data_IF_102839609280
#
_entry.id   IF_102839609280
#
_cell.length_a   1.000
_cell.length_b   1.000
_cell.length_c   1.000
_cell.angle_alpha   90.00
_cell.angle_beta   90.00
_cell.angle_gamma   90.00
#
_symmetry.space_group_name_H-M   'P 1'
#
loop_
_entity.id
_entity.type
_entity.pdbx_description
1 polymer ?
#
# COMPACT_ATOMS: atom_id res chain seq x y z
N UNK A 1 21.08 -34.09 23.15
CA UNK A 1 19.81 -33.40 23.65
C UNK A 1 19.15 -32.22 22.50
N UNK A 2 17.83 -32.49 22.20
CA UNK A 2 17.14 -31.47 21.70
C UNK A 2 17.36 -29.99 21.75
N UNK A 3 17.77 -29.53 19.93
CA UNK A 3 16.54 -28.93 19.20
C UNK A 3 16.45 -27.27 20.14
N UNK A 4 16.99 -26.39 19.59
CA UNK A 4 16.68 -24.99 19.85
C UNK A 4 16.04 -24.06 18.38
N UNK A 5 15.14 -24.86 17.77
CA UNK A 5 13.97 -24.27 16.76
C UNK A 5 13.60 -22.34 17.38
N UNK A 6 14.35 -21.54 17.10
CA UNK A 6 13.35 -19.72 17.20
C UNK A 6 12.26 -20.13 16.47
N UNK A 7 11.04 -20.49 17.28
CA UNK A 7 9.63 -20.16 16.79
C UNK A 7 9.44 -18.81 16.82
N UNK A 8 9.05 -18.22 16.23
CA UNK A 8 8.83 -16.98 15.88
C UNK A 8 7.15 -17.32 15.43
N UNK A 9 6.36 -17.05 16.61
CA UNK A 9 4.84 -16.97 16.61
C UNK A 9 4.57 -16.03 17.66
N UNK A 10 3.75 -14.63 17.46
CA UNK A 10 3.07 -13.81 18.17
C UNK A 10 3.18 -12.52 17.47
N UNK A 11 2.72 -12.34 16.61
CA UNK A 11 1.79 -11.36 16.34
C UNK A 11 0.29 -11.28 16.53
N UNK A 12 -0.54 -10.94 17.27
CA UNK A 12 -1.49 -11.20 17.75
C UNK A 12 -2.66 -11.27 16.54
N UNK A 13 -3.87 -12.30 16.33
CA UNK A 13 -4.85 -12.51 15.44
C UNK A 13 -5.74 -11.13 14.91
N UNK A 14 -5.83 -9.99 16.26
CA UNK A 14 -7.04 -9.17 16.33
C UNK A 14 -6.39 -8.11 15.71
N UNK A 15 -5.09 -7.62 15.88
CA UNK A 15 -4.35 -6.09 15.21
C UNK A 15 -3.97 -6.31 13.62
N UNK A 16 -4.02 -7.16 13.11
CA UNK A 16 -3.50 -7.22 11.58
C UNK A 16 -4.79 -7.23 10.57
N UNK A 17 -5.92 -7.74 10.95
CA UNK A 17 -7.05 -7.66 10.25
C UNK A 17 -7.71 -5.79 10.43
N UNK A 18 -7.48 -5.25 11.05
CA UNK A 18 -7.86 -4.05 10.88
C UNK A 18 -6.99 -2.94 10.34
N UNK A 19 -5.66 -3.47 10.66
CA UNK A 19 -4.49 -2.55 10.20
C UNK A 19 -4.41 -2.79 8.64
N UNK A 20 -4.47 -4.30 8.33
CA UNK A 20 -4.54 -4.44 6.82
C UNK A 20 -5.84 -3.75 5.81
N UNK A 21 -6.93 -3.66 6.47
CA UNK A 21 -7.86 -3.53 6.33
C UNK A 21 -7.94 -2.23 5.48
N UNK A 22 -7.32 -1.15 6.87
CA UNK A 22 -6.80 0.15 6.65
C UNK A 22 -6.25 0.40 5.30
N UNK A 23 -4.93 -0.49 5.37
CA UNK A 23 -4.04 -0.16 4.56
C UNK A 23 -4.20 -0.47 3.26
N UNK A 24 -5.18 -1.54 3.08
CA UNK A 24 -5.58 -1.97 1.47
C UNK A 24 -7.18 -0.87 1.01
N UNK A 25 -7.55 -0.27 2.04
CA UNK A 25 -8.24 1.22 1.57
C UNK A 25 -7.82 2.06 1.10
N UNK A 26 -6.08 2.48 1.87
CA UNK A 26 -5.83 3.86 1.00
C UNK A 26 -4.56 3.62 0.14
N UNK A 27 -4.62 2.14 -0.25
CA UNK A 27 -3.88 1.51 -1.19
C UNK A 27 -4.82 1.89 -2.53
N UNK A 28 -6.22 1.26 -2.57
CA UNK A 28 -7.14 1.58 -3.50
C UNK A 28 -7.39 2.75 -4.15
N UNK A 29 -7.41 4.31 -2.97
CA UNK A 29 -7.14 5.62 -3.30
C UNK A 29 -6.47 5.92 -4.11
N UNK A 30 -4.89 5.70 -3.43
CA UNK A 30 -3.55 5.97 -3.88
C UNK A 30 -3.38 5.32 -5.56
N UNK A 31 -4.29 4.21 -5.98
CA UNK A 31 -4.35 3.15 -6.84
C UNK A 31 -4.93 3.92 -8.31
N UNK A 32 -6.48 4.62 -7.27
CA UNK A 32 -7.51 5.71 -8.12
C UNK A 32 -7.26 6.87 -8.94
N UNK A 33 -6.21 7.70 -7.68
CA UNK A 33 -5.38 8.89 -7.81
C UNK A 33 -4.07 8.80 -8.89
N UNK A 34 -3.85 7.95 -8.60
CA UNK A 34 -2.49 7.69 -9.38
C UNK A 34 -2.86 7.29 -11.19
N UNK A 35 -4.30 6.37 -10.95
CA UNK A 35 -4.63 6.62 -12.41
C UNK A 35 -5.01 8.04 -13.26
N UNK A 36 -6.19 8.56 -12.32
CA UNK A 36 -6.49 10.07 -12.86
C UNK A 36 -5.86 10.95 -13.05
N UNK A 37 -4.19 10.69 -12.21
CA UNK A 37 -3.20 11.31 -12.38
C UNK A 37 -2.83 11.27 -14.11
N UNK A 38 -1.93 10.50 -14.25
CA UNK A 38 -1.93 9.41 -15.43
C UNK A 38 -2.51 9.88 -16.48
N UNK A 39 -4.22 9.87 -16.44
CA UNK A 39 -4.73 10.01 -17.27
C UNK A 39 -5.14 11.73 -17.67
N UNK A 40 -4.98 12.45 -16.59
CA UNK A 40 -4.99 14.02 -16.97
C UNK A 40 -3.62 14.26 -17.69
N UNK A 41 -2.48 13.69 -17.44
CA UNK A 41 -1.20 13.60 -17.82
C UNK A 41 -1.34 13.64 -19.47
N UNK A 42 -2.53 13.15 -19.97
CA UNK A 42 -2.67 12.27 -20.89
C UNK A 42 -1.54 11.46 -21.60
N UNK A 43 -1.83 10.53 -20.52
CA UNK A 43 -1.51 8.94 -20.51
C UNK A 43 0.17 8.66 -21.02
N UNK A 44 1.14 9.83 -20.36
CA UNK A 44 2.22 9.50 -20.75
C UNK A 44 2.64 7.66 -20.21
N UNK A 45 3.56 7.38 -21.21
CA UNK A 45 3.93 6.11 -21.09
C UNK A 45 5.83 6.43 -20.20
N UNK A 46 5.76 5.87 -18.79
CA UNK A 46 6.99 5.93 -17.85
C UNK A 46 7.16 7.02 -17.15
N UNK A 47 5.37 7.23 -16.48
CA UNK A 47 5.61 8.16 -15.42
C UNK A 47 4.87 7.45 -14.23
N UNK A 48 4.76 5.97 -14.66
CA UNK A 48 3.75 5.28 -13.44
C UNK A 48 3.91 5.40 -12.09
N UNK A 49 5.66 5.85 -11.66
CA UNK A 49 6.46 5.49 -10.84
C UNK A 49 5.58 7.23 -10.15
N UNK A 50 6.38 7.95 -11.07
CA UNK A 50 5.77 9.58 -10.69
C UNK A 50 4.19 9.69 -10.27
N UNK A 51 3.62 9.07 -10.94
CA UNK A 51 2.23 9.57 -11.04
C UNK A 51 1.72 8.48 -9.33
N UNK A 52 2.06 7.71 -9.04
CA UNK A 52 1.78 6.82 -7.89
C UNK A 52 2.24 7.34 -6.73
N UNK A 53 3.58 8.21 -6.57
CA UNK A 53 4.00 8.82 -5.94
C UNK A 53 3.46 10.12 -5.33
N UNK A 54 2.78 11.10 -6.39
CA UNK A 54 1.93 12.51 -6.47
C UNK A 54 1.06 12.04 -5.75
N UNK A 55 0.26 10.53 -6.48
CA UNK A 55 -0.92 10.16 -5.67
C UNK A 55 -1.08 9.84 -4.51
N UNK A 56 0.25 9.18 -3.93
CA UNK A 56 0.25 8.85 -2.46
C UNK A 56 0.36 10.35 -1.65
N UNK A 57 0.85 11.70 -2.11
CA UNK A 57 1.05 12.78 -1.32
C UNK A 57 -0.53 13.37 -1.13
N UNK A 58 -1.07 13.07 -2.55
CA UNK A 58 -2.72 13.63 -2.40
C UNK A 58 -3.53 12.79 -1.29
N UNK A 59 -3.36 11.59 -1.48
CA UNK A 59 -4.45 11.01 -0.39
C UNK A 59 -3.64 11.14 1.40
N UNK A 60 -3.00 11.69 1.18
CA UNK A 60 -1.99 11.28 2.79
C UNK A 60 -3.12 12.59 3.59
N UNK A 61 -3.76 13.78 3.00
CA UNK A 61 -4.24 15.03 3.42
C UNK A 61 -5.55 15.46 3.65
#
# INVERSE_FOLDING_TARGET
MAKGTNKAEGLAPDFYEETVSATEQQEEEVRLAAYYLWESKGKEHGSDVEDWVEAEELVKY
#
